data_IF_132007941085
#
_entry.id   IF_132007941085
#
_cell.length_a   1.000
_cell.length_b   1.000
_cell.length_c   1.000
_cell.angle_alpha   90.00
_cell.angle_beta   90.00
_cell.angle_gamma   90.00
#
_symmetry.space_group_name_H-M   'P 1'
#
loop_
_entity.id
_entity.type
_entity.pdbx_description
1 polymer ?
#
# COMPACT_ATOMS: atom_id res chain seq x y z
N UNK A 1 -17.20 8.52 3.23
CA UNK A 1 -16.45 8.97 2.85
C UNK A 1 -15.03 7.84 2.88
N UNK A 2 -14.49 8.03 1.70
CA UNK A 2 -12.93 7.55 1.35
C UNK A 2 -12.04 7.20 2.58
N UNK A 3 -11.55 6.30 2.45
CA UNK A 3 -9.85 5.89 3.06
C UNK A 3 -9.23 5.39 2.59
N UNK A 4 -7.77 6.07 2.69
CA UNK A 4 -6.49 5.72 1.50
C UNK A 4 -5.67 5.11 2.35
N UNK A 5 -5.57 3.47 1.47
CA UNK A 5 -4.28 2.48 1.93
C UNK A 5 -2.90 2.46 1.55
N UNK A 6 -2.19 2.92 2.20
CA UNK A 6 -0.69 3.35 1.68
C UNK A 6 0.26 2.55 1.73
N UNK A 7 0.54 1.93 0.74
CA UNK A 7 1.77 0.86 1.04
C UNK A 7 3.33 1.45 1.30
N UNK A 8 4.16 0.74 1.08
CA UNK A 8 5.30 0.87 2.13
C UNK A 8 5.88 2.07 0.89
N UNK A 9 5.81 1.89 -0.39
CA UNK A 9 6.77 2.77 -0.80
C UNK A 9 5.79 4.21 -1.21
N UNK A 10 4.86 4.60 -0.11
CA UNK A 10 4.53 5.71 0.23
C UNK A 10 5.69 6.58 1.15
N UNK A 11 5.91 5.55 2.23
CA UNK A 11 6.91 6.16 3.16
C UNK A 11 8.07 6.45 2.55
N UNK A 12 8.96 4.79 2.08
CA UNK A 12 9.98 4.55 1.70
C UNK A 12 10.55 5.14 0.31
N UNK A 13 9.65 5.53 -0.45
CA UNK A 13 10.31 6.76 -1.38
C UNK A 13 10.44 7.96 -1.17
N UNK A 14 9.28 8.34 -0.65
CA UNK A 14 9.01 9.72 0.09
C UNK A 14 10.57 10.16 0.63
N UNK A 15 11.13 9.06 1.78
CA UNK A 15 12.28 9.69 2.41
C UNK A 15 13.09 9.66 1.74
N UNK A 16 13.40 8.82 0.36
CA UNK A 16 14.71 8.38 0.16
C UNK A 16 14.68 9.46 -1.28
N UNK A 17 13.80 9.76 -1.63
CA UNK A 17 13.57 11.06 -3.43
C UNK A 17 13.18 11.80 -3.36
N UNK A 18 12.12 11.76 -3.02
CA UNK A 18 11.22 13.10 -2.73
C UNK A 18 10.42 14.25 -1.93
N UNK A 19 10.88 13.12 -1.05
CA UNK A 19 10.82 14.27 0.98
C UNK A 19 11.20 13.55 1.86
N UNK A 20 12.85 13.94 1.79
CA UNK A 20 13.58 13.63 3.02
C UNK A 20 13.02 14.33 4.47
N UNK A 21 13.04 12.92 5.57
CA UNK A 21 12.70 13.94 6.41
C UNK A 21 13.47 14.48 7.42
N UNK A 22 14.67 14.77 6.50
CA UNK A 22 15.32 16.18 7.49
C UNK A 22 15.54 17.38 6.48
N UNK A 23 14.53 17.55 5.44
CA UNK A 23 14.33 18.97 4.84
C UNK A 23 12.73 18.84 4.71
N UNK A 24 11.63 18.39 4.27
CA UNK A 24 10.64 18.02 4.04
C UNK A 24 9.55 18.04 5.05
N UNK A 25 9.76 18.71 6.02
CA UNK A 25 9.11 18.86 7.39
C UNK A 25 7.77 18.73 7.59
N UNK A 26 7.33 19.85 5.97
CA UNK A 26 6.08 20.67 6.05
C UNK A 26 5.07 19.03 5.56
N UNK A 27 5.68 18.29 4.64
CA UNK A 27 4.88 17.25 4.31
C UNK A 27 4.98 15.84 5.18
N UNK A 28 5.94 15.91 5.95
CA UNK A 28 5.65 14.60 7.35
C UNK A 28 4.83 15.03 8.04
N UNK A 29 4.56 16.28 8.21
CA UNK A 29 3.55 16.75 9.20
C UNK A 29 2.49 16.32 8.67
N UNK A 30 1.88 16.51 7.54
CA UNK A 30 0.44 16.22 7.06
C UNK A 30 0.30 15.26 7.01
N UNK A 31 1.39 14.33 6.76
CA UNK A 31 1.10 13.01 6.80
C UNK A 31 0.76 12.12 8.44
N UNK A 32 1.45 13.10 9.21
CA UNK A 32 0.74 12.59 10.56
C UNK A 32 -0.40 12.74 10.74
N UNK A 33 -0.62 14.15 10.67
CA UNK A 33 -2.13 14.56 10.50
C UNK A 33 -3.25 13.72 9.58
N UNK A 34 -3.18 13.30 8.28
CA UNK A 34 -4.00 12.49 7.80
C UNK A 34 -4.08 11.60 8.64
N UNK A 35 -3.18 10.64 8.96
CA UNK A 35 -2.90 9.53 9.78
C UNK A 35 -4.23 9.69 11.14
N UNK A 36 -3.64 10.45 11.66
CA UNK A 36 -4.37 11.00 13.27
C UNK A 36 -5.89 11.24 12.89
N UNK A 37 -6.22 11.44 11.43
CA UNK A 37 -7.07 11.72 11.09
C UNK A 37 -8.17 10.81 10.37
N UNK A 38 -7.53 9.72 10.82
CA UNK A 38 -7.92 8.11 10.26
C UNK A 38 -8.12 8.33 8.34
N UNK A 39 -7.70 9.62 8.01
CA UNK A 39 -7.64 9.75 6.34
C UNK A 39 -6.91 8.63 5.35
N UNK A 40 -5.82 8.47 5.91
CA UNK A 40 -4.77 7.60 5.80
C UNK A 40 -4.36 6.25 6.52
N UNK A 41 -4.65 5.34 5.83
CA UNK A 41 -4.21 4.25 6.95
C UNK A 41 -3.24 2.99 6.31
N UNK A 42 -2.74 2.15 6.70
CA UNK A 42 -1.98 1.01 5.91
C UNK A 42 -2.31 -0.50 6.47
N UNK A 43 -1.91 -1.26 6.55
CA UNK A 43 -1.68 -2.42 6.84
C UNK A 43 -0.53 -3.57 7.90
N UNK A 44 -1.03 -4.10 8.61
CA UNK A 44 0.10 -5.20 9.31
C UNK A 44 1.29 -5.51 8.36
N UNK A 45 1.04 -6.48 7.24
CA UNK A 45 2.58 -6.58 6.20
C UNK A 45 3.20 -5.10 5.99
N UNK A 46 2.42 -4.12 5.69
CA UNK A 46 3.38 -3.18 5.40
C UNK A 46 4.41 -2.28 6.65
N UNK A 47 3.64 -2.39 7.51
CA UNK A 47 4.31 -2.36 8.69
C UNK A 47 5.36 -2.76 9.21
N UNK A 48 5.41 -4.21 8.59
CA UNK A 48 6.82 -5.53 9.30
C UNK A 48 7.57 -5.07 7.77
N UNK A 49 7.33 -4.80 6.65
CA UNK A 49 8.47 -4.06 5.44
C UNK A 49 9.17 -3.10 5.72
N UNK A 50 8.37 -1.97 6.75
CA UNK A 50 8.72 -0.72 7.19
C UNK A 50 9.83 -0.96 8.58
N UNK A 51 9.26 -1.45 9.38
CA UNK A 51 10.04 -1.69 10.70
C UNK A 51 11.00 -2.60 10.84
N UNK A 52 11.69 -2.59 11.95
CA UNK A 52 12.97 -3.97 12.12
C UNK A 52 14.03 -3.29 11.05
N UNK A 53 14.16 -2.21 10.50
CA UNK A 53 15.32 -1.58 9.80
C UNK A 53 16.10 -0.44 10.70
N UNK A 54 16.09 -0.14 11.05
CA UNK A 54 16.75 0.57 12.61
C UNK A 54 17.34 1.80 11.89
N UNK A 55 16.10 2.57 10.97
CA UNK A 55 16.72 3.76 10.01
C UNK A 55 15.73 4.81 10.83
N UNK A 56 15.66 6.07 10.47
CA UNK A 56 15.24 7.57 10.87
C UNK A 56 13.43 7.36 10.01
N UNK A 57 13.34 6.36 8.73
CA UNK A 57 11.70 6.66 9.06
C UNK A 57 11.00 5.60 9.68
N UNK A 58 11.81 4.35 10.55
CA UNK A 58 10.93 3.68 11.17
C UNK A 58 10.80 4.18 12.67
N UNK A 59 11.62 5.30 13.16
CA UNK A 59 11.72 6.00 14.17
C UNK A 59 10.92 6.99 14.22
N UNK A 60 10.58 7.25 12.48
CA UNK A 60 10.11 8.87 12.81
C UNK A 60 8.12 7.89 12.74
N UNK A 61 8.03 6.66 11.94
CA UNK A 61 6.74 6.01 12.17
C UNK A 61 5.89 5.35 13.54
N UNK A 62 6.80 4.80 14.14
CA UNK A 62 7.06 4.75 15.56
C UNK A 62 6.44 6.17 16.66
N UNK A 63 7.30 6.68 16.26
CA UNK A 63 6.81 8.20 16.74
C UNK A 63 5.80 8.83 16.70
N UNK A 64 5.48 9.21 15.37
CA UNK A 64 4.05 10.00 14.68
C UNK A 64 3.02 9.26 14.12
N UNK A 65 2.68 8.05 14.20
CA UNK A 65 1.65 7.25 13.52
C UNK A 65 0.98 6.93 14.97
N UNK A 66 -0.21 6.99 14.90
CA UNK A 66 -0.98 6.34 15.56
C UNK A 66 -0.91 5.17 16.03
N UNK A 67 -1.53 4.10 16.85
CA UNK A 67 -1.24 3.15 17.37
C UNK A 67 -1.85 1.99 16.68
N UNK A 68 -3.14 2.47 15.80
CA UNK A 68 -4.31 1.64 15.11
C UNK A 68 -4.00 2.19 14.01
N UNK A 69 -2.67 2.47 13.43
CA UNK A 69 -2.53 2.93 11.81
C UNK A 69 -2.74 1.86 10.42
N UNK A 70 -1.87 0.61 11.66
CA UNK A 70 -1.64 -0.78 10.90
C UNK A 70 -3.01 -1.65 10.96
N UNK A 71 -3.65 -1.77 9.96
CA UNK A 71 -4.48 -2.72 10.08
C UNK A 71 -4.47 -3.94 10.62
N UNK A 72 -4.94 -4.87 10.84
CA UNK A 72 -4.63 -6.24 10.81
C UNK A 72 -5.55 -7.09 9.91
N UNK A 73 -4.90 -7.72 9.41
CA UNK A 73 -5.20 -8.47 7.51
C UNK A 73 -6.00 -9.79 7.99
N UNK A 74 -5.75 -10.17 9.11
CA UNK A 74 -6.62 -11.87 9.71
C UNK A 74 -7.99 -11.86 9.27
N UNK A 75 -8.63 -10.72 8.99
CA UNK A 75 -10.31 -11.12 8.82
C UNK A 75 -10.40 -10.98 7.62
N UNK A 76 -9.15 -10.73 6.30
CA UNK A 76 -9.56 -10.69 5.14
C UNK A 76 -8.64 -11.84 4.05
N UNK A 77 -8.89 -12.82 4.80
CA UNK A 77 -8.39 -14.25 4.46
C UNK A 77 -8.99 -14.65 3.27
N UNK A 78 -10.09 -14.22 2.77
CA UNK A 78 -11.01 -14.98 1.94
C UNK A 78 -10.87 -14.44 0.46
N UNK A 79 -10.86 -12.91 0.98
CA UNK A 79 -10.89 -11.52 -0.44
C UNK A 79 -8.71 -12.10 -0.52
N UNK A 80 -8.13 -12.76 0.24
CA UNK A 80 -6.61 -12.77 -0.08
C UNK A 80 -6.50 -14.22 -0.50
N UNK A 81 -7.70 -15.47 -0.42
CA UNK A 81 -7.58 -16.48 -1.26
C UNK A 81 -8.31 -16.17 -2.67
N UNK A 82 -8.76 -15.36 -2.85
CA UNK A 82 -9.08 -14.98 -4.37
C UNK A 82 -8.29 -14.09 -4.98
N UNK A 83 -7.33 -13.49 -4.63
CA UNK A 83 -6.36 -13.05 -4.65
C UNK A 83 -5.24 -14.14 -5.27
N UNK A 84 -5.14 -14.75 -4.58
CA UNK A 84 -4.35 -16.18 -4.95
C UNK A 84 -4.98 -17.14 -5.59
N UNK A 85 -6.22 -17.26 -6.22
CA UNK A 85 -6.63 -18.00 -7.28
C UNK A 85 -6.77 -17.49 -8.48
N UNK A 86 -6.69 -15.72 -8.85
CA UNK A 86 -6.42 -15.25 -9.74
C UNK A 86 -4.87 -15.34 -10.04
N UNK A 87 -3.89 -15.02 -9.37
CA UNK A 87 -2.48 -15.27 -9.53
C UNK A 87 -1.98 -16.84 -10.12
N UNK A 88 -2.75 -18.10 -9.61
CA UNK A 88 -2.26 -19.40 -9.93
C UNK A 88 -3.04 -19.11 -11.14
N UNK A 89 -4.11 -18.77 -11.26
CA UNK A 89 -4.86 -19.10 -12.87
C UNK A 89 -3.55 -18.16 -13.79
N UNK A 90 -2.80 -17.25 -13.72
CA UNK A 90 -2.25 -16.56 -14.78
C UNK A 90 -0.75 -17.27 -14.55
N UNK A 91 -0.73 -18.38 -14.66
CA UNK A 91 0.67 -18.96 -14.79
C UNK A 91 1.05 -19.03 -16.36
N UNK A 92 0.55 -19.37 -17.09
CA UNK A 92 0.26 -18.99 -18.41
C UNK A 92 1.05 -17.72 -18.83
N UNK A 93 1.06 -16.77 -18.00
CA UNK A 93 1.56 -15.00 -18.47
C UNK A 93 2.80 -14.43 -17.61
N UNK A 94 2.49 -15.20 -16.10
CA UNK A 94 3.59 -14.50 -15.61
C UNK A 94 4.36 -15.71 -15.16
N UNK A 95 5.95 -15.44 -14.64
CA UNK A 95 6.31 -16.21 -14.42
C UNK A 95 6.37 -17.06 -12.83
N UNK A 96 7.21 -18.22 -12.94
CA UNK A 96 6.74 -18.81 -11.50
C UNK A 96 7.36 -17.78 -10.27
N UNK A 97 8.75 -17.11 -10.44
CA UNK A 97 9.03 -16.46 -9.22
C UNK A 97 7.99 -15.23 -9.59
N UNK A 98 7.62 -14.57 -10.25
CA UNK A 98 6.61 -13.69 -10.41
C UNK A 98 5.46 -13.75 -9.57
N UNK A 99 5.01 -15.08 -9.72
CA UNK A 99 3.96 -15.59 -8.57
C UNK A 99 4.26 -15.63 -7.17
N UNK A 100 5.04 -16.29 -7.14
CA UNK A 100 5.62 -16.87 -5.99
C UNK A 100 6.21 -15.79 -5.39
N UNK A 101 6.50 -14.55 -5.22
CA UNK A 101 6.98 -13.18 -4.87
C UNK A 101 5.70 -12.41 -4.69
N UNK A 102 4.72 -12.26 -5.46
CA UNK A 102 3.73 -11.80 -5.13
C UNK A 102 2.78 -12.28 -4.38
N UNK A 103 2.57 -13.95 -4.03
CA UNK A 103 2.03 -14.73 -3.29
C UNK A 103 2.67 -14.81 -1.38
N UNK A 104 3.55 -14.35 -1.52
CA UNK A 104 4.82 -14.69 -0.43
C UNK A 104 3.90 -13.96 0.77
N UNK A 105 3.77 -14.77 2.28
CA UNK A 105 2.93 -14.34 3.08
C UNK A 105 3.07 -13.16 4.19
N UNK A 106 5.32 -12.74 3.73
CA UNK A 106 5.66 -11.67 3.98
C UNK A 106 5.50 -10.32 3.54
N UNK A 107 5.09 -10.68 2.12
CA UNK A 107 4.53 -9.14 1.37
C UNK A 107 3.46 -9.00 1.22
N UNK A 108 2.97 -7.46 1.03
CA UNK A 108 2.25 -6.53 1.34
C UNK A 108 1.25 -6.79 0.24
N UNK A 109 1.50 -6.81 -1.03
CA UNK A 109 0.88 -6.22 -2.21
C UNK A 109 -0.45 -6.65 -2.09
N UNK A 110 -0.18 -8.35 -2.23
CA UNK A 110 -1.65 -8.91 -2.32
C UNK A 110 -2.55 -9.01 -1.07
N UNK A 111 -1.89 -8.54 0.22
CA UNK A 111 -2.83 -8.26 1.42
C UNK A 111 -3.48 -6.71 1.41
N UNK A 112 -2.98 -5.85 0.70
CA UNK A 112 -3.03 -4.78 0.39
C UNK A 112 -4.34 -4.86 -0.19
N UNK A 113 -4.24 -5.50 -1.76
CA UNK A 113 -5.47 -6.04 -2.74
C UNK A 113 -6.95 -6.35 -1.84
N UNK A 114 -6.46 -7.65 -0.94
CA UNK A 114 -7.44 -8.26 0.11
C UNK A 114 -8.13 -6.95 0.91
N UNK A 115 -7.55 -6.70 1.63
CA UNK A 115 -7.93 -5.62 2.05
C UNK A 115 -8.93 -4.44 1.85
N UNK A 116 -8.80 -4.35 0.50
CA UNK A 116 -9.30 -2.86 -0.39
C UNK A 116 -10.26 -4.16 -0.95
N UNK A 117 -10.79 -4.92 -1.14
CA UNK A 117 -11.64 -5.66 -1.82
C UNK A 117 -12.55 -5.98 -0.42
N UNK A 118 -12.41 -5.93 0.88
CA UNK A 118 -13.40 -6.04 1.80
C UNK A 118 -14.45 -4.62 1.31
N UNK A 119 -13.99 -3.39 1.30
CA UNK A 119 -14.95 -2.63 1.28
C UNK A 119 -14.20 -2.03 0.10
N UNK A 120 -14.69 -2.31 -0.91
CA UNK A 120 -14.48 -1.81 -2.44
C UNK A 120 -14.85 -0.44 -2.43
N UNK A 121 -16.07 0.47 -2.11
CA UNK A 121 -16.85 1.82 -2.45
C UNK A 121 -16.22 2.32 -1.13
N UNK A 122 -15.18 2.17 -0.24
CA UNK A 122 -14.61 3.15 0.75
C UNK A 122 -13.00 3.15 0.26
N UNK A 123 -12.74 1.96 0.14
CA UNK A 123 -10.94 2.19 0.22
C UNK A 123 -10.02 2.14 -0.86
N UNK A 124 -9.44 3.22 -0.71
CA UNK A 124 -8.57 3.20 -2.44
C UNK A 124 -6.89 2.71 -1.69
N UNK A 125 -6.31 2.20 -3.51
CA UNK A 125 -4.56 1.65 -2.54
C UNK A 125 -4.25 3.04 -3.29
N UNK A 126 -3.30 3.43 -2.10
CA UNK A 126 -1.78 4.17 -2.41
C UNK A 126 -0.84 4.02 -3.28
N UNK A 127 -0.57 3.67 -4.65
CA UNK A 127 0.56 3.07 -5.00
C UNK A 127 1.42 3.98 -6.37
N UNK A 128 2.47 3.60 -6.24
CA UNK A 128 3.42 4.55 -7.35
C UNK A 128 3.60 3.85 -8.44
N UNK A 129 3.00 2.32 -8.49
CA UNK A 129 3.31 1.29 -9.79
C UNK A 129 2.28 1.73 -10.39
N UNK A 130 2.70 1.85 -11.93
CA UNK A 130 1.50 2.25 -13.47
C UNK A 130 1.82 0.38 -13.89
N UNK A 131 0.33 0.27 -14.28
CA UNK A 131 -0.44 -0.62 -15.25
C UNK A 131 0.72 -1.10 -15.72
N UNK A 132 1.01 -2.21 -16.19
CA UNK A 132 1.91 -2.93 -17.68
C UNK A 132 1.42 -4.00 -17.34
N UNK A 133 0.40 -4.57 -18.28
CA UNK A 133 -0.28 -5.87 -18.62
C UNK A 133 0.87 -6.99 -19.13
N UNK A 134 1.91 -6.31 -20.28
CA UNK A 134 3.11 -7.08 -20.51
C UNK A 134 3.67 -7.68 -20.08
N UNK A 135 3.77 -7.15 -18.77
CA UNK A 135 5.11 -7.37 -17.99
C UNK A 135 4.80 -8.93 -17.17
N UNK A 136 5.72 -9.94 -17.57
CA UNK A 136 5.69 -11.10 -17.20
C UNK A 136 6.78 -11.67 -15.95
N UNK A 137 7.36 -11.05 -15.23
CA UNK A 137 8.65 -11.01 -14.34
C UNK A 137 7.99 -10.25 -12.97
N UNK A 138 6.66 -9.57 -12.94
CA UNK A 138 6.56 -9.33 -12.02
C UNK A 138 5.26 -8.72 -12.33
N UNK A 139 4.14 -9.18 -10.93
CA UNK A 139 2.83 -8.87 -10.86
C UNK A 139 2.58 -7.16 -9.84
N UNK A 140 2.25 -6.77 -10.65
CA UNK A 140 1.75 -5.13 -10.08
C UNK A 140 0.99 -4.67 -9.14
N UNK A 141 0.48 -3.70 -8.43
CA UNK A 141 -0.68 -3.97 -7.96
C UNK A 141 -2.26 -3.18 -8.84
N UNK A 142 -1.64 -2.69 -10.02
CA UNK A 142 -2.98 -2.18 -10.76
C UNK A 142 -3.72 -3.65 -11.51
N UNK A 143 -2.84 -4.10 -12.07
CA UNK A 143 -3.30 -5.62 -12.48
C UNK A 143 -4.47 -6.06 -12.07
N UNK A 144 -4.27 -6.50 -10.45
CA UNK A 144 -5.43 -7.58 -10.03
C UNK A 144 -6.27 -5.92 -9.31
N UNK A 145 -6.05 -5.23 -9.07
CA UNK A 145 -7.16 -3.91 -8.78
C UNK A 145 -7.98 -4.21 -9.98
N UNK A 146 -7.57 -3.77 -11.29
CA UNK A 146 -8.37 -3.93 -12.05
C UNK A 146 -9.69 -5.37 -12.45
N UNK A 147 -8.95 -6.70 -11.82
CA UNK A 147 -9.88 -7.96 -11.80
C UNK A 147 -10.62 -7.48 -10.44
N UNK A 148 -10.39 -7.13 -9.16
CA UNK A 148 -11.29 -7.07 -8.10
C UNK A 148 -12.01 -6.09 -8.08
N UNK A 149 -12.04 -4.84 -8.91
CA UNK A 149 -12.62 -3.75 -8.86
C UNK A 149 -11.93 -2.84 -7.46
N UNK A 150 -11.02 -3.14 -7.42
CA UNK A 150 -10.15 -1.80 -6.55
C UNK A 150 -9.53 -0.67 -6.55
N UNK A 151 -10.08 0.58 -6.66
CA UNK A 151 -9.49 1.72 -6.83
C UNK A 151 -8.39 2.06 -6.51
N UNK A 152 -7.19 2.37 -7.53
CA UNK A 152 -5.91 3.10 -6.90
C UNK A 152 -5.39 4.17 -7.46
N UNK A 153 -4.79 4.97 -6.68
CA UNK A 153 -4.06 6.27 -7.37
C UNK A 153 -2.89 6.66 -6.92
N UNK A 154 -2.21 7.39 -7.42
CA UNK A 154 -0.80 7.73 -7.12
C UNK A 154 -0.55 8.85 -5.48
N UNK A 155 -0.16 8.77 -4.67
CA UNK A 155 0.69 9.55 -3.93
C UNK A 155 -0.32 11.24 -3.62
N UNK A 156 0.85 11.40 -4.92
CA UNK A 156 -0.14 13.50 -5.20
C UNK A 156 -1.35 13.32 -5.20
N UNK A 157 -2.44 12.61 -5.69
CA UNK A 157 -3.86 12.50 -6.19
C UNK A 157 -4.40 11.64 -4.83
N UNK A 158 -3.56 11.58 -3.31
CA UNK A 158 -4.53 12.13 -2.11
C UNK A 158 -4.65 13.44 -1.87
N UNK A 159 -3.45 14.21 -1.82
CA UNK A 159 -3.13 15.48 -1.36
C UNK A 159 -4.65 15.71 -2.20
N UNK A 160 -4.93 15.84 -3.64
CA UNK A 160 -5.92 17.01 -4.32
C UNK A 160 -6.71 16.22 -4.32
N UNK A 161 -7.32 15.06 -3.98
CA UNK A 161 -8.44 14.51 -3.52
C UNK A 161 -8.90 15.20 -2.56
N UNK A 162 -8.31 15.06 -1.83
CA UNK A 162 -8.41 15.65 0.15
C UNK A 162 -8.33 17.35 0.57
N UNK A 163 -7.91 17.68 -0.71
CA UNK A 163 -7.86 19.02 -0.83
C UNK A 163 -6.74 19.86 0.14
N UNK A 164 -5.79 18.75 0.30
CA UNK A 164 -4.63 18.91 1.06
C UNK A 164 -3.69 19.60 0.44
N UNK A 165 -2.29 20.61 1.50
CA UNK A 165 -1.39 20.73 0.82
C UNK A 165 -0.25 20.92 2.18
N UNK A 166 1.08 20.91 1.60
CA UNK A 166 1.74 20.69 2.30
C UNK A 166 3.58 21.64 1.85
#
# INVERSE_FOLDING_TARGET
>A
MGVYIVDSNFFIQAHRETYPLDVAFSFWNKVKELAIEGKIISIDKVKDEIYNKNNALEAWCKENLPDDFFKNTTDVISEYQQVVGWAVSKSAHYSPNAINEFLDADEADAFLIAFAMEDTASRTIVTQEVSNPKMKSKIKIPEPCAIFNVRFIKAIEVFRELRETF
#
